data_IF_425644389001
#
_entry.id   IF_425644389001
#
_cell.length_a   1.000
_cell.length_b   1.000
_cell.length_c   1.000
_cell.angle_alpha   90.00
_cell.angle_beta   90.00
_cell.angle_gamma   90.00
#
_symmetry.space_group_name_H-M   'P 1'
#
loop_
_entity.id
_entity.type
_entity.pdbx_description
1 polymer ?
#
# COMPACT_ATOMS: atom_id res chain seq x y z
N UNK A 1 -13.56 -80.10 -24.36
CA UNK A 1 -14.33 -78.86 -23.86
C UNK A 1 -14.73 -78.73 -22.95
N UNK A 2 -14.05 -77.48 -22.36
CA UNK A 2 -14.04 -77.16 -20.85
C UNK A 2 -15.18 -77.66 -19.83
N UNK A 3 -14.82 -77.56 -18.29
CA UNK A 3 -13.55 -76.66 -18.00
C UNK A 3 -14.29 -75.89 -16.63
N UNK A 4 -13.69 -76.01 -15.69
CA UNK A 4 -13.79 -75.18 -14.49
C UNK A 4 -13.49 -76.03 -13.14
N UNK A 5 -12.42 -76.38 -12.19
CA UNK A 5 -12.25 -75.44 -11.29
C UNK A 5 -13.19 -75.37 -9.94
N UNK A 6 -12.39 -77.03 -8.99
CA UNK A 6 -12.41 -76.60 -7.83
C UNK A 6 -11.36 -75.69 -7.12
N UNK A 7 -11.58 -74.66 -5.51
CA UNK A 7 -11.22 -75.68 -4.36
C UNK A 7 -11.55 -74.79 -3.02
N UNK A 8 -12.00 -75.71 -2.61
CA UNK A 8 -12.55 -74.90 -0.77
C UNK A 8 -11.20 -74.46 -0.01
N UNK A 9 -11.09 -73.90 1.00
CA UNK A 9 -10.38 -73.51 1.78
C UNK A 9 -10.96 -73.95 3.14
N UNK A 10 -10.29 -75.11 3.75
CA UNK A 10 -10.46 -75.74 5.40
C UNK A 10 -9.19 -75.10 6.14
N UNK A 11 -9.85 -74.79 7.50
CA UNK A 11 -9.15 -74.38 8.32
C UNK A 11 -8.21 -75.28 9.57
N UNK A 12 -6.91 -75.89 9.68
CA UNK A 12 -6.29 -76.22 10.60
C UNK A 12 -5.42 -75.07 11.28
N UNK A 13 -5.68 -75.17 12.81
CA UNK A 13 -4.70 -74.62 14.10
C UNK A 13 -3.95 -75.66 14.12
N UNK A 14 -2.28 -75.39 14.51
CA UNK A 14 -2.14 -74.88 15.82
C UNK A 14 -0.34 -75.32 15.87
N UNK A 15 0.27 -74.78 16.29
CA UNK A 15 1.85 -75.10 17.18
C UNK A 15 2.59 -74.21 17.07
N UNK A 16 2.75 -74.10 18.50
CA UNK A 16 3.83 -73.29 19.17
C UNK A 16 4.95 -73.09 19.17
N UNK A 17 5.84 -71.93 18.96
CA UNK A 17 7.12 -72.06 19.86
C UNK A 17 8.37 -71.24 18.82
N UNK A 18 9.17 -69.85 19.43
CA UNK A 18 9.31 -69.28 20.57
C UNK A 18 9.81 -67.92 20.20
N UNK A 19 9.60 -66.89 21.43
CA UNK A 19 10.68 -65.96 22.18
C UNK A 19 11.20 -65.14 20.80
N UNK A 20 10.61 -63.77 20.86
CA UNK A 20 11.69 -62.65 21.33
C UNK A 20 10.81 -61.28 21.77
N UNK A 21 10.83 -60.98 22.85
CA UNK A 21 9.90 -59.44 23.19
C UNK A 21 11.08 -58.72 22.76
N UNK A 22 10.92 -57.66 22.29
CA UNK A 22 11.36 -56.22 21.88
C UNK A 22 10.13 -55.64 21.63
N UNK A 23 9.62 -55.09 22.99
CA UNK A 23 9.36 -53.63 23.04
C UNK A 23 10.28 -52.38 22.50
N UNK A 24 9.87 -51.25 21.34
CA UNK A 24 10.19 -49.95 21.63
C UNK A 24 9.27 -49.31 21.07
N UNK A 25 8.60 -48.37 21.93
CA UNK A 25 7.76 -47.41 21.77
C UNK A 25 7.94 -46.34 21.03
N UNK A 26 7.21 -45.56 20.80
CA UNK A 26 7.83 -44.65 19.42
C UNK A 26 8.40 -43.67 20.36
N UNK A 27 9.93 -42.69 19.86
CA UNK A 27 10.61 -41.98 20.31
C UNK A 27 10.02 -40.85 20.27
N UNK A 28 9.85 -40.58 22.29
CA UNK A 28 9.46 -39.15 22.44
C UNK A 28 10.57 -38.37 22.10
N UNK A 29 10.36 -36.96 21.30
CA UNK A 29 10.90 -35.86 20.69
C UNK A 29 11.46 -34.77 22.09
N UNK A 30 12.33 -35.07 22.42
CA UNK A 30 12.86 -33.74 23.42
C UNK A 30 13.18 -32.76 22.92
N UNK A 31 12.23 -32.24 23.65
CA UNK A 31 11.88 -30.30 23.50
C UNK A 31 13.77 -29.81 23.55
N UNK A 32 14.05 -28.94 22.96
CA UNK A 32 15.36 -28.64 22.86
C UNK A 32 15.49 -27.49 24.22
N UNK A 33 17.10 -28.03 24.75
CA UNK A 33 17.36 -27.18 26.18
C UNK A 33 17.08 -25.83 25.83
N UNK A 34 16.40 -24.92 26.63
CA UNK A 34 15.93 -23.30 26.72
C UNK A 34 18.11 -23.50 26.89
N UNK A 35 18.86 -22.20 26.46
CA UNK A 35 19.75 -21.34 27.14
C UNK A 35 19.37 -20.75 28.22
N UNK A 36 20.20 -21.28 28.76
CA UNK A 36 20.09 -20.24 30.67
C UNK A 36 20.01 -19.02 30.08
N UNK A 37 18.83 -18.00 30.82
CA UNK A 37 19.05 -16.60 30.72
C UNK A 37 20.24 -15.82 31.93
N UNK A 38 21.46 -15.86 31.03
CA UNK A 38 22.13 -14.35 32.15
C UNK A 38 21.30 -13.39 32.33
N UNK A 39 21.49 -12.76 33.49
CA UNK A 39 20.90 -11.66 33.31
C UNK A 39 21.58 -10.36 32.96
N UNK A 40 21.17 -9.72 32.09
CA UNK A 40 21.56 -8.34 31.78
C UNK A 40 21.81 -7.82 32.34
N UNK A 41 23.08 -7.08 32.86
CA UNK A 41 23.97 -6.39 33.93
C UNK A 41 23.32 -4.75 33.50
N UNK A 42 22.14 -4.27 33.98
CA UNK A 42 21.63 -2.59 34.28
C UNK A 42 22.60 -2.11 34.03
N UNK A 43 22.94 -1.26 32.86
CA UNK A 43 23.71 0.09 32.95
C UNK A 43 23.09 1.10 33.56
N UNK A 44 24.43 1.29 35.14
CA UNK A 44 23.74 2.69 35.42
C UNK A 44 23.63 4.06 34.55
N UNK A 45 22.23 4.52 35.10
CA UNK A 45 21.82 6.07 34.88
C UNK A 45 23.18 6.60 34.81
N UNK A 46 23.78 6.90 33.77
CA UNK A 46 24.72 8.11 33.92
C UNK A 46 23.55 9.39 33.31
N UNK A 47 23.79 10.43 34.19
CA UNK A 47 23.18 11.71 34.06
C UNK A 47 23.60 12.84 33.08
N UNK A 48 22.53 12.72 32.28
CA UNK A 48 22.73 13.41 30.95
C UNK A 48 22.04 14.91 31.40
N UNK A 49 23.11 16.03 31.69
CA UNK A 49 22.27 17.33 31.87
C UNK A 49 21.47 17.55 30.80
N UNK A 50 19.95 17.74 31.02
CA UNK A 50 19.40 18.94 29.64
C UNK A 50 20.21 20.10 29.44
N UNK A 51 20.53 20.19 27.78
CA UNK A 51 20.51 21.25 27.52
C UNK A 51 19.45 21.77 27.48
N UNK A 52 19.01 22.89 27.83
CA UNK A 52 17.55 24.01 28.33
C UNK A 52 17.28 24.38 26.63
N UNK A 53 15.59 24.05 26.54
CA UNK A 53 15.14 23.67 26.09
C UNK A 53 15.01 25.70 25.39
N UNK A 54 15.81 25.90 24.30
CA UNK A 54 14.99 27.08 24.01
C UNK A 54 13.78 27.27 23.08
N UNK A 55 13.08 28.77 23.45
CA UNK A 55 11.42 28.80 22.76
C UNK A 55 11.44 28.82 21.32
N UNK A 56 11.23 28.17 20.48
CA UNK A 56 10.95 28.80 19.28
C UNK A 56 10.16 29.79 19.28
N UNK A 57 10.31 31.06 19.20
CA UNK A 57 9.13 32.11 19.35
C UNK A 57 8.66 32.15 18.07
N UNK A 58 7.28 32.34 17.68
CA UNK A 58 6.21 32.17 17.07
C UNK A 58 6.38 33.86 16.32
N UNK A 59 6.60 34.22 14.87
CA UNK A 59 6.69 35.37 14.15
C UNK A 59 5.37 35.94 14.52
N UNK A 60 5.03 36.90 15.81
CA UNK A 60 3.74 37.47 15.75
C UNK A 60 3.69 38.31 14.32
N UNK A 61 2.60 38.79 13.65
CA UNK A 61 2.31 39.20 13.13
C UNK A 61 1.40 40.78 13.90
N UNK A 62 2.90 41.20 14.39
CA UNK A 62 2.55 42.70 14.30
C UNK A 62 2.18 43.97 12.89
N UNK A 63 1.24 44.32 12.53
CA UNK A 63 1.10 44.95 11.66
C UNK A 63 0.87 46.17 13.09
N UNK A 64 1.90 47.43 12.87
CA UNK A 64 1.70 48.62 13.81
C UNK A 64 0.91 49.71 12.72
N UNK A 65 -0.44 49.83 13.64
CA UNK A 65 -1.03 51.37 13.15
C UNK A 65 -0.44 52.37 12.97
N UNK A 66 0.16 52.57 12.35
CA UNK A 66 0.59 54.47 11.87
C UNK A 66 -0.38 55.26 11.54
N UNK A 67 -0.31 56.44 12.14
CA UNK A 67 -1.43 57.64 12.12
C UNK A 67 -1.82 58.09 10.55
N UNK A 68 -2.42 58.54 10.38
CA UNK A 68 -2.47 59.67 9.55
C UNK A 68 -2.41 61.27 9.53
N UNK A 69 -1.55 61.81 8.95
CA UNK A 69 -1.94 63.28 8.70
C UNK A 69 -2.72 63.28 7.27
N UNK A 70 -3.97 64.49 7.53
CA UNK A 70 -4.28 64.71 6.77
C UNK A 70 -3.44 66.09 5.90
N UNK A 71 -3.05 66.53 4.90
CA UNK A 71 -3.66 67.53 3.93
C UNK A 71 -3.46 67.57 2.35
N UNK A 72 -4.03 68.00 1.19
CA UNK A 72 -3.36 68.82 0.49
C UNK A 72 -4.13 67.82 -1.39
N UNK A 73 -4.68 69.00 -1.89
CA UNK A 73 -4.75 69.21 -3.39
C UNK A 73 -4.50 69.90 -4.01
N UNK A 74 -3.65 69.34 -5.21
CA UNK A 74 -2.97 70.07 -6.33
C UNK A 74 -2.20 69.45 -7.31
N UNK A 75 -2.69 69.22 -8.57
CA UNK A 75 -1.61 69.90 -9.55
C UNK A 75 -0.98 68.52 -10.44
N UNK A 76 -1.63 67.95 -11.26
CA UNK A 76 -0.92 67.89 -12.67
C UNK A 76 0.43 67.50 -12.96
N UNK A 77 0.19 66.35 -13.79
CA UNK A 77 0.87 65.67 -15.13
C UNK A 77 3.14 64.70 -14.45
N UNK A 78 3.02 63.52 -14.12
CA UNK A 78 4.16 62.51 -14.67
C UNK A 78 3.39 61.23 -15.11
N UNK A 79 3.62 60.72 -16.42
CA UNK A 79 3.59 59.62 -16.52
C UNK A 79 4.36 58.33 -15.77
N UNK A 80 3.42 58.00 -15.19
CA UNK A 80 3.98 56.85 -13.89
C UNK A 80 3.13 55.25 -14.45
N UNK A 81 4.03 54.75 -14.44
CA UNK A 81 3.39 53.28 -15.04
C UNK A 81 3.31 52.45 -13.64
N UNK A 82 2.17 52.07 -12.65
CA UNK A 82 1.47 51.72 -11.90
C UNK A 82 2.02 50.45 -11.83
N UNK A 83 3.15 50.13 -11.18
CA UNK A 83 3.43 48.88 -10.64
C UNK A 83 2.15 48.32 -9.36
N UNK A 84 0.97 48.11 -10.05
CA UNK A 84 0.27 47.33 -9.70
C UNK A 84 0.69 46.07 -8.72
N UNK A 85 0.87 46.08 -7.55
CA UNK A 85 1.06 45.16 -6.83
C UNK A 85 -0.49 43.77 -6.86
N UNK A 86 -0.65 43.53 -7.69
CA UNK A 86 -1.60 42.57 -7.96
C UNK A 86 -1.30 41.60 -7.52
N UNK A 87 -2.20 41.75 -5.92
CA UNK A 87 -2.97 40.75 -5.14
C UNK A 87 -3.14 39.39 -6.09
N UNK A 88 -1.97 37.81 -6.21
CA UNK A 88 -2.56 36.71 -7.07
C UNK A 88 -3.35 36.31 -5.59
N UNK A 89 -4.49 36.24 -6.22
CA UNK A 89 -5.50 35.29 -5.30
C UNK A 89 -5.07 33.95 -5.93
N UNK A 90 -3.93 33.14 -4.58
CA UNK A 90 -3.68 31.86 -5.39
C UNK A 90 -5.38 31.28 -5.31
N UNK A 91 -6.09 30.82 -6.62
CA UNK A 91 -7.20 30.41 -6.72
C UNK A 91 -7.46 28.84 -5.75
N UNK A 92 -7.44 28.83 -4.73
CA UNK A 92 -7.61 27.44 -4.14
C UNK A 92 -8.94 26.36 -5.39
N UNK A 93 -8.37 25.77 -6.13
CA UNK A 93 -8.34 24.84 -7.06
C UNK A 93 -8.89 23.75 -5.83
N UNK A 94 -10.24 23.62 -5.68
CA UNK A 94 -10.41 22.38 -4.82
C UNK A 94 -10.22 20.88 -5.56
N UNK A 95 -9.58 20.91 -4.27
CA UNK A 95 -8.98 18.98 -4.48
C UNK A 95 -9.58 18.27 -5.30
N UNK A 96 -8.77 17.61 -5.89
CA UNK A 96 -9.33 16.30 -6.85
C UNK A 96 -10.03 15.62 -5.85
N UNK A 97 -11.46 15.03 -6.46
CA UNK A 97 -12.01 14.34 -5.75
C UNK A 97 -12.46 13.22 -6.91
N UNK A 98 -12.12 13.38 -8.46
CA UNK A 98 -11.82 12.43 -9.01
C UNK A 98 -10.44 11.88 -9.49
N UNK A 99 -10.32 10.40 -9.33
CA UNK A 99 -8.67 9.92 -10.07
C UNK A 99 -8.57 8.80 -11.38
N UNK A 100 -8.29 8.89 -12.16
CA UNK A 100 -7.94 7.17 -12.72
C UNK A 100 -7.01 6.65 -12.83
N UNK A 101 -6.61 5.78 -12.85
CA UNK A 101 -5.36 4.78 -13.64
C UNK A 101 -5.68 4.47 -15.18
N UNK A 102 -4.43 4.49 -16.37
CA UNK A 102 -4.69 3.29 -17.33
C UNK A 102 -3.71 2.33 -17.06
N UNK A 103 -4.14 1.06 -16.64
CA UNK A 103 -3.29 -0.14 -16.61
C UNK A 103 -2.95 -0.93 -17.50
N UNK A 104 -1.93 -0.89 -17.85
CA UNK A 104 -1.02 -1.53 -19.10
C UNK A 104 0.02 -2.10 -18.14
N UNK A 105 0.80 -3.57 -19.40
CA UNK A 105 1.93 -3.94 -18.93
C UNK A 105 3.30 -3.46 -18.60
N UNK A 106 3.61 -2.14 -19.85
CA UNK A 106 4.30 -1.21 -20.03
C UNK A 106 4.88 -0.67 -19.02
N UNK A 107 3.77 -0.06 -18.34
CA UNK A 107 4.01 0.71 -17.21
C UNK A 107 4.76 -0.41 -15.57
N UNK A 108 4.63 -1.27 -16.06
CA UNK A 108 5.53 -2.66 -14.86
C UNK A 108 7.13 -2.39 -15.37
N UNK A 109 7.85 -2.52 -13.79
CA UNK A 109 9.00 -2.85 -13.90
C UNK A 109 9.65 -3.62 -14.06
N UNK A 110 10.57 -4.10 -15.02
CA UNK A 110 11.12 -5.63 -15.46
C UNK A 110 10.51 -5.84 -16.79
N UNK A 111 9.86 -5.23 -17.41
CA UNK A 111 9.44 -5.77 -19.24
C UNK A 111 8.32 -6.68 -18.97
N UNK A 112 7.40 -6.65 -18.25
CA UNK A 112 6.01 -7.53 -18.36
C UNK A 112 5.71 -7.71 -20.06
N UNK A 113 5.29 -8.67 -20.16
CA UNK A 113 5.23 -8.80 -21.20
C UNK A 113 3.72 -9.65 -22.03
N UNK A 114 2.84 -8.71 -21.61
CA UNK A 114 1.47 -9.41 -21.69
C UNK A 114 0.21 -8.32 -22.59
N UNK A 115 -0.16 -8.70 -23.30
CA UNK A 115 -1.62 -8.45 -23.32
C UNK A 115 -2.46 -7.23 -22.92
N UNK A 116 -2.32 -7.67 -21.29
CA UNK A 116 -3.34 -7.19 -20.19
C UNK A 116 -3.04 -5.61 -20.24
N UNK A 117 -4.72 -5.24 -20.23
CA UNK A 117 -4.95 -3.92 -19.82
C UNK A 117 -6.30 -3.59 -18.97
N UNK A 118 -6.50 -2.50 -18.13
CA UNK A 118 -7.29 -2.37 -17.56
C UNK A 118 -7.37 -0.50 -17.39
N UNK A 119 -8.68 -0.20 -16.70
CA UNK A 119 -8.66 1.31 -16.12
C UNK A 119 -9.39 1.06 -14.53
N UNK A 120 -8.84 2.14 -13.80
CA UNK A 120 -9.08 2.43 -12.56
C UNK A 120 -9.89 3.83 -12.28
N UNK A 121 -10.97 3.37 -11.72
CA UNK A 121 -11.90 5.35 -11.46
C UNK A 121 -11.80 5.23 -9.86
N UNK A 122 -11.66 6.59 -9.84
CA UNK A 122 -12.15 6.36 -8.36
C UNK A 122 -12.98 7.73 -7.63
N UNK A 123 -13.35 7.81 -6.94
CA UNK A 123 -14.30 8.86 -6.93
C UNK A 123 -14.37 9.09 -5.48
N UNK A 124 -13.96 10.43 -4.75
CA UNK A 124 -13.62 10.64 -3.26
C UNK A 124 -15.41 11.59 -2.67
N UNK A 125 -15.46 10.88 -1.94
CA UNK A 125 -17.13 11.64 -1.16
C UNK A 125 -16.82 11.73 0.59
N UNK A 126 -16.28 13.02 0.71
CA UNK A 126 -15.63 12.96 2.03
C UNK A 126 -15.01 12.33 2.63
N UNK A 127 -14.95 11.32 3.54
CA UNK A 127 -13.95 9.97 4.51
C UNK A 127 -14.14 8.70 3.59
N UNK A 128 -14.98 8.69 2.22
CA UNK A 128 -15.03 7.61 1.79
C UNK A 128 -14.57 7.52 -0.12
N UNK A 129 -13.59 6.42 -0.34
CA UNK A 129 -13.40 6.45 -2.13
C UNK A 129 -14.45 5.62 -2.44
N UNK A 130 -14.83 5.45 -3.48
CA UNK A 130 -15.81 4.80 -4.30
C UNK A 130 -14.64 4.27 -5.51
N UNK A 131 -14.91 3.17 -5.66
CA UNK A 131 -13.58 2.73 -6.70
C UNK A 131 -14.16 2.00 -7.64
N UNK A 132 -14.39 1.46 -9.72
CA UNK A 132 -14.60 0.74 -10.16
C UNK A 132 -13.00 0.59 -10.90
N UNK A 133 -12.86 -0.54 -10.84
CA UNK A 133 -11.49 -1.45 -12.26
C UNK A 133 -12.28 -2.24 -12.90
N UNK A 134 -11.86 -2.24 -14.09
CA UNK A 134 -12.36 -2.94 -15.13
C UNK A 134 -10.45 -3.46 -16.18
N UNK A 135 -10.64 -4.86 -15.73
CA UNK A 135 -9.72 -5.05 -16.71
C UNK A 135 -9.37 -6.43 -17.67
N UNK A 136 -8.44 -6.50 -18.80
CA UNK A 136 -8.80 -7.72 -19.67
C UNK A 136 -7.59 -8.18 -20.20
N UNK A 137 -7.79 -8.97 -20.98
CA UNK A 137 -6.32 -9.99 -21.69
C UNK A 137 -5.27 -10.34 -20.75
N UNK A 138 -5.72 -10.33 -19.68
CA UNK A 138 -4.21 -10.62 -18.43
C UNK A 138 -3.95 -12.29 -18.85
N UNK A 139 -2.84 -12.93 -18.63
CA UNK A 139 -2.18 -14.12 -19.00
C UNK A 139 -2.64 -15.23 -18.36
N UNK A 140 -3.09 -15.13 -17.24
CA UNK A 140 -3.81 -15.91 -16.22
C UNK A 140 -5.17 -15.14 -15.21
N UNK A 141 -5.85 -15.96 -14.39
CA UNK A 141 -6.82 -15.33 -13.77
C UNK A 141 -5.94 -14.29 -12.78
N UNK A 142 -6.96 -13.30 -12.38
CA UNK A 142 -6.19 -12.66 -11.47
C UNK A 142 -6.11 -13.10 -10.34
N UNK A 143 -5.52 -12.82 -9.26
CA UNK A 143 -5.30 -13.09 -7.86
C UNK A 143 -5.25 -12.40 -6.96
N UNK A 144 -4.67 -11.24 -7.44
CA UNK A 144 -4.82 -9.96 -5.85
C UNK A 144 -4.83 -8.69 -6.98
N UNK A 145 -4.73 -7.58 -6.36
CA UNK A 145 -5.04 -6.44 -6.65
C UNK A 145 -4.78 -5.10 -5.48
N UNK A 146 -4.65 -4.08 -5.74
CA UNK A 146 -3.69 -3.13 -5.12
C UNK A 146 -3.31 -1.68 -5.24
N UNK A 147 -4.13 -0.85 -4.38
CA UNK A 147 -2.93 0.58 -4.51
C UNK A 147 -1.59 0.42 -3.64
N UNK A 148 -0.50 0.74 -4.38
CA UNK A 148 0.61 0.83 -3.95
C UNK A 148 1.10 2.23 -3.69
N UNK A 149 1.63 2.72 -2.78
CA UNK A 149 2.39 3.66 -2.73
C UNK A 149 3.94 3.85 -3.51
N UNK A 150 4.33 4.72 -4.85
CA UNK A 150 5.41 5.00 -5.48
C UNK A 150 5.45 5.79 -6.50
N UNK A 151 6.08 6.37 -6.88
CA UNK A 151 6.00 7.08 -8.52
C UNK A 151 6.20 6.01 -9.81
N UNK A 152 6.17 6.85 -10.66
CA UNK A 152 6.33 5.74 -12.03
C UNK A 152 7.62 4.95 -12.19
N UNK A 153 7.63 3.70 -12.69
CA UNK A 153 8.85 3.03 -12.54
C UNK A 153 8.98 2.53 -11.28
N UNK A 154 8.61 3.05 -10.15
CA UNK A 154 9.23 2.66 -8.41
C UNK A 154 8.39 1.72 -8.46
N UNK A 155 8.66 0.71 -7.56
CA UNK A 155 8.24 -0.36 -6.47
C UNK A 155 7.61 0.26 -5.19
N UNK A 156 6.36 -0.56 -4.56
CA UNK A 156 6.19 0.44 -3.66
C UNK A 156 5.38 0.02 -2.91
N UNK A 157 5.43 -0.35 -1.43
CA UNK A 157 4.41 -0.91 -0.17
C UNK A 157 2.52 -1.11 -0.62
N UNK A 158 1.92 -1.99 -0.52
CA UNK A 158 0.73 -2.21 -0.81
C UNK A 158 0.11 -1.32 0.52
N UNK A 159 -1.24 -0.96 -0.08
CA UNK A 159 -1.22 0.48 1.19
C UNK A 159 -3.16 -0.27 0.96
N UNK A 160 -3.46 -0.73 0.18
CA UNK A 160 -5.19 -0.86 0.03
C UNK A 160 -5.02 -2.13 -0.84
N UNK A 161 -5.82 -2.91 -0.44
CA UNK A 161 -6.05 -4.54 -1.21
C UNK A 161 -7.63 -4.17 -1.96
N UNK A 162 -7.70 -4.85 -3.16
CA UNK A 162 -9.01 -5.34 -3.48
C UNK A 162 -9.38 -6.52 -3.62
N UNK A 163 -10.14 -6.65 -3.51
CA UNK A 163 -11.01 -8.39 -3.64
C UNK A 163 -11.44 -8.23 -5.17
N UNK A 164 -10.37 -8.58 -6.01
CA UNK A 164 -10.56 -9.41 -7.52
C UNK A 164 -11.05 -10.96 -7.71
N UNK A 165 -11.91 -10.33 -9.00
CA UNK A 165 -12.47 -11.57 -9.91
C UNK A 165 -11.27 -12.76 -10.08
N UNK A 166 -11.56 -13.84 -10.00
CA UNK A 166 -10.49 -15.29 -10.31
C UNK A 166 -10.79 -15.11 -11.89
N UNK A 167 -10.55 -14.27 -12.88
CA UNK A 167 -11.19 -14.37 -14.04
C UNK A 167 -9.27 -13.76 -15.17
N UNK A 168 -9.27 -13.37 -16.16
CA UNK A 168 -8.23 -12.88 -17.08
C UNK A 168 -8.82 -11.85 -17.65
N UNK A 169 -10.21 -11.45 -17.15
CA UNK A 169 -10.90 -10.54 -17.43
C UNK A 169 -12.27 -10.23 -16.63
N UNK A 170 -12.63 -8.71 -16.22
CA UNK A 170 -13.56 -8.51 -15.43
C UNK A 170 -13.83 -7.16 -15.14
N UNK A 171 -14.80 -6.72 -14.10
CA UNK A 171 -15.02 -5.54 -13.58
C UNK A 171 -15.60 -6.19 -12.07
N UNK A 172 -14.74 -5.05 -10.96
CA UNK A 172 -14.95 -5.00 -9.58
C UNK A 172 -15.32 -3.83 -9.07
N UNK A 173 -16.09 -3.53 -7.83
CA UNK A 173 -15.42 -1.78 -7.57
C UNK A 173 -16.24 -2.28 -5.84
N UNK A 174 -16.08 -1.22 -5.48
CA UNK A 174 -15.90 -1.29 -3.77
C UNK A 174 -15.74 -0.22 -3.05
N UNK A 175 -15.72 0.10 -2.26
CA UNK A 175 -15.19 1.25 -1.73
C UNK A 175 -13.62 1.13 -0.19
N UNK A 176 -13.37 2.01 -0.06
CA UNK A 176 -12.53 2.34 1.12
C UNK A 176 -12.49 3.38 1.74
N UNK A 177 -12.24 3.14 3.27
CA UNK A 177 -11.93 4.34 4.37
C UNK A 177 -10.51 4.50 4.75
N UNK A 178 -10.66 5.40 5.47
CA UNK A 178 -9.23 5.27 6.81
C UNK A 178 -9.13 4.59 7.12
N UNK A 179 -9.56 3.47 7.73
CA UNK A 179 -10.26 1.84 8.09
C UNK A 179 -9.13 1.19 7.42
N UNK A 180 -8.92 1.28 6.21
CA UNK A 180 -8.35 0.45 4.72
C UNK A 180 -7.09 0.89 4.75
N UNK A 181 -6.70 1.95 4.70
CA UNK A 181 -5.19 2.19 4.49
C UNK A 181 -4.50 1.83 5.79
N UNK A 182 -3.55 1.20 4.93
CA UNK A 182 -2.45 0.50 5.69
C UNK A 182 -0.93 0.99 5.69
N UNK A 183 -0.17 1.42 6.38
CA UNK A 183 0.83 1.94 6.38
C UNK A 183 1.84 1.52 4.94
N UNK A 184 2.39 2.27 3.99
CA UNK A 184 3.39 1.59 2.82
C UNK A 184 4.37 2.84 2.54
N UNK A 185 5.46 2.11 2.36
CA UNK A 185 6.32 3.17 1.61
C UNK A 185 6.66 2.76 0.14
N UNK A 186 8.21 3.34 -0.38
CA UNK A 186 8.72 3.21 -1.39
C UNK A 186 9.47 2.47 -0.35
N UNK A 187 10.73 1.42 -1.02
CA UNK A 187 11.93 0.55 -0.79
C UNK A 187 12.95 1.68 -0.02
N UNK A 188 12.87 2.74 -0.76
CA UNK A 188 13.95 3.90 -0.17
C UNK A 188 13.39 4.69 1.31
N UNK A 189 12.19 4.40 1.50
CA UNK A 189 11.60 5.70 2.14
C UNK A 189 11.37 6.71 1.76
N UNK A 190 11.19 7.17 0.95
CA UNK A 190 11.34 8.82 0.68
C UNK A 190 9.69 9.21 0.28
N UNK A 191 8.82 8.53 0.34
CA UNK A 191 7.45 8.39 0.07
C UNK A 191 6.71 7.55 0.46
N UNK A 192 6.10 8.08 1.80
CA UNK A 192 5.12 6.70 2.48
C UNK A 192 3.77 7.49 2.94
N UNK A 193 2.76 6.36 3.49
CA UNK A 193 1.74 6.77 3.89
C UNK A 193 1.52 5.92 5.33
N UNK A 194 1.33 6.38 6.54
CA UNK A 194 1.25 6.04 7.16
C UNK A 194 -0.65 5.02 7.78
N UNK A 195 -0.47 4.22 8.60
CA UNK A 195 -2.15 2.88 8.65
C UNK A 195 -3.25 4.31 9.03
N UNK A 196 -4.27 4.13 8.51
CA UNK A 196 -5.50 5.09 9.28
C UNK A 196 -5.22 6.64 8.41
N UNK A 197 -3.97 7.27 7.72
CA UNK A 197 -3.54 8.61 7.05
C UNK A 197 -4.55 8.48 5.37
N UNK A 198 -5.42 8.43 5.59
CA UNK A 198 -6.71 8.67 4.71
C UNK A 198 -6.13 9.83 3.75
N UNK A 199 -6.11 11.01 4.34
CA UNK A 199 -5.97 12.50 3.92
C UNK A 199 -4.07 12.56 3.10
N UNK A 200 -3.31 11.64 3.60
CA UNK A 200 -2.17 11.40 2.80
C UNK A 200 -1.96 10.72 1.69
N UNK A 201 -3.11 9.53 1.67
CA UNK A 201 -2.99 8.99 0.90
C UNK A 201 -3.97 9.65 -0.47
N UNK A 202 -4.42 10.67 -0.41
CA UNK A 202 -5.03 11.53 -1.25
C UNK A 202 -4.27 12.57 -1.82
N UNK A 203 -3.46 12.63 -0.80
CA UNK A 203 -2.04 13.67 -1.53
C UNK A 203 -1.28 12.81 -2.39
N UNK A 204 -1.13 11.51 -1.83
CA UNK A 204 -0.19 11.08 -2.69
C UNK A 204 -0.85 10.53 -4.15
N UNK A 205 -2.25 10.31 -4.43
CA UNK A 205 -2.85 10.47 -5.71
C UNK A 205 -2.86 11.31 -6.15
N UNK A 206 -3.09 12.75 -5.47
CA UNK A 206 -2.76 14.15 -6.47
C UNK A 206 -1.27 14.00 -7.19
N UNK A 207 -0.69 13.73 -6.61
CA UNK A 207 1.01 13.80 -7.07
C UNK A 207 1.71 12.86 -7.99
N UNK A 208 0.45 11.89 -8.26
CA UNK A 208 0.87 11.11 -8.67
C UNK A 208 2.26 9.73 -8.30
N UNK A 209 1.85 9.54 -7.03
CA UNK A 209 2.76 8.83 -6.46
C UNK A 209 1.78 7.79 -5.91
N UNK A 210 1.17 7.54 -6.29
CA UNK A 210 -0.02 5.79 -5.76
C UNK A 210 -0.01 5.48 -7.27
N UNK A 211 -0.01 4.13 -7.31
CA UNK A 211 -0.62 3.07 -8.40
C UNK A 211 -1.29 1.52 -8.15
N UNK A 212 -2.27 1.52 -9.19
CA UNK A 212 -3.26 0.51 -8.79
C UNK A 212 -2.40 -0.50 -9.98
N UNK A 213 -2.58 -1.96 -9.28
CA UNK A 213 -2.00 -2.89 -9.78
C UNK A 213 -3.15 -4.12 -9.54
N UNK A 214 -2.64 -5.00 -10.77
CA UNK A 214 -3.39 -6.62 -10.64
C UNK A 214 -2.46 -7.86 -10.96
N UNK A 215 -2.07 -8.65 -10.10
CA UNK A 215 -1.46 -9.52 -10.31
C UNK A 215 -1.58 -10.91 -10.88
N UNK A 216 -1.25 -12.18 -11.30
CA UNK A 216 -1.62 -13.20 -11.60
C UNK A 216 -0.77 -14.23 -11.24
N UNK A 217 -0.82 -15.50 -11.35
CA UNK A 217 0.37 -16.39 -11.43
C UNK A 217 1.63 -16.12 -12.50
N UNK A 218 1.10 -15.98 -13.13
CA UNK A 218 2.78 -15.73 -14.66
C UNK A 218 3.26 -14.10 -13.90
N UNK A 219 2.61 -13.48 -13.20
CA UNK A 219 3.19 -12.27 -12.89
C UNK A 219 2.95 -11.85 -11.43
N UNK A 220 3.72 -12.79 -10.48
CA UNK A 220 3.12 -12.64 -8.97
C UNK A 220 4.13 -10.98 -8.57
N UNK A 221 4.63 -10.65 -9.15
CA UNK A 221 5.01 -8.90 -8.71
C UNK A 221 4.37 -7.75 -9.42
N UNK A 222 3.35 -8.46 -10.10
CA UNK A 222 2.27 -7.41 -10.88
C UNK A 222 2.32 -7.91 -12.58
N UNK A 223 1.08 -8.08 -13.17
CA UNK A 223 0.98 -7.98 -14.30
C UNK A 223 0.65 -7.09 -15.40
N UNK A 224 -0.24 -5.77 -14.73
CA UNK A 224 -0.52 -4.69 -15.26
C UNK A 224 0.00 -3.36 -14.55
N UNK A 225 -0.07 -2.43 -14.62
CA UNK A 225 -0.23 -1.08 -13.57
C UNK A 225 -0.72 -0.03 -14.23
N UNK A 226 -1.31 0.66 -13.42
CA UNK A 226 -1.68 2.35 -13.87
C UNK A 226 -1.16 3.50 -12.64
N UNK A 227 -0.47 4.47 -13.10
CA UNK A 227 -0.70 5.75 -12.28
C UNK A 227 -1.89 5.94 -11.75
N UNK A 228 -2.23 6.58 -10.04
CA UNK A 228 -3.45 7.06 -10.26
C UNK A 228 -3.51 8.59 -9.87
N UNK A 229 -3.78 9.26 -10.53
CA UNK A 229 -3.55 10.79 -10.74
C UNK A 229 -5.53 11.37 -11.17
N UNK A 230 -5.51 12.82 -10.65
CA UNK A 230 -6.43 13.28 -10.69
C UNK A 230 -7.10 13.45 -12.00
N UNK A 231 -8.45 13.36 -12.55
CA UNK A 231 -9.46 12.75 -13.56
C UNK A 231 -9.36 14.71 -14.48
#
# INVERSE_FOLDING_TARGET
>A
MEGRTRTRWRIRKRGRRGAARNAYGPPANRAPKLPSSTPLSTPQLGNVRHPAERPFRAPACESGATSFPRRGSGGTNANACPLELGLAACGSSNPATHFRATLNAANEPGGVTSSGTGAAEYTVDGGTVSYTVTFTGLTANANAGHIHVGPAGVNGGVTVPFTVPRAPSGTFSGTFTAANVAAASTSDGGIGVDAGDYNGLLQLMRAGETYTNIHTSNYPNGEIRGQNQPQ
#
